data_IF_879883424673
#
_entry.id   IF_879883424673
#
_cell.length_a   1.000
_cell.length_b   1.000
_cell.length_c   1.000
_cell.angle_alpha   90.00
_cell.angle_beta   90.00
_cell.angle_gamma   90.00
#
_symmetry.space_group_name_H-M   'P 1'
#
loop_
_entity.id
_entity.type
_entity.pdbx_description
1 polymer ?
#
# COMPACT_ATOMS: atom_id res chain seq x y z
N UNK A 1 -0.16 -14.95 39.70
CA UNK A 1 1.17 -14.83 38.64
C UNK A 1 0.92 -15.72 37.22
N UNK A 2 -0.46 -15.82 36.58
CA UNK A 2 0.43 -16.64 35.39
C UNK A 2 -0.69 -15.52 33.67
N UNK A 3 -0.46 -14.95 33.41
CA UNK A 3 -0.71 -14.25 32.43
C UNK A 3 -1.25 -15.15 30.91
N UNK A 4 -2.13 -16.00 30.46
CA UNK A 4 -2.16 -16.68 29.84
C UNK A 4 -1.82 -16.18 28.41
N UNK A 5 -0.62 -16.40 27.44
CA UNK A 5 -0.89 -16.13 26.18
C UNK A 5 -1.77 -17.10 25.21
N UNK A 6 -3.09 -16.57 24.94
CA UNK A 6 -3.95 -16.78 23.99
C UNK A 6 -4.08 -15.60 22.83
N UNK A 7 -3.93 -16.36 21.64
CA UNK A 7 -4.15 -15.64 20.40
C UNK A 7 -4.04 -14.55 19.98
N UNK A 8 -2.48 -14.12 19.29
CA UNK A 8 -1.88 -13.59 18.35
C UNK A 8 -2.26 -14.61 17.44
N UNK A 9 -3.56 -14.70 16.48
CA UNK A 9 -4.23 -14.91 15.45
C UNK A 9 -5.54 -14.53 15.05
N UNK A 10 -5.24 -13.26 15.06
CA UNK A 10 -6.56 -12.04 14.35
C UNK A 10 -6.20 -11.27 14.37
N UNK A 11 -5.23 -10.77 14.59
CA UNK A 11 -4.33 -9.43 13.99
C UNK A 11 -4.02 -9.25 12.47
N UNK A 12 -4.68 -10.14 11.50
CA UNK A 12 -4.95 -9.94 9.87
C UNK A 12 -5.65 -9.58 9.32
N UNK A 13 -7.00 -9.37 10.84
CA UNK A 13 -8.46 -9.19 9.74
C UNK A 13 -9.06 -8.23 9.93
N UNK A 14 -8.78 -6.97 11.04
CA UNK A 14 -8.78 -5.51 10.96
C UNK A 14 -8.08 -5.45 11.12
N UNK A 15 -8.31 -3.87 11.24
CA UNK A 15 -7.17 -2.54 11.26
C UNK A 15 -7.40 -1.80 12.09
N UNK A 16 -7.14 -1.29 13.81
CA UNK A 16 -7.50 -1.03 14.82
C UNK A 16 -6.30 0.55 15.13
N UNK A 17 -7.12 1.93 15.57
CA UNK A 17 -6.72 2.47 15.98
C UNK A 17 -6.26 3.08 17.71
N UNK A 18 -5.03 2.69 18.08
CA UNK A 18 -4.79 3.41 19.53
C UNK A 18 -4.39 5.10 19.75
N UNK A 19 -5.93 5.34 20.08
CA UNK A 19 -5.90 6.58 21.47
C UNK A 19 -4.68 5.72 22.28
N UNK A 20 -4.50 7.31 23.10
CA UNK A 20 -3.37 6.36 24.22
C UNK A 20 -4.36 5.84 25.21
N UNK A 21 -5.39 5.49 25.42
CA UNK A 21 -6.27 5.07 26.19
C UNK A 21 -7.56 4.72 26.28
N UNK A 22 -8.29 4.34 24.92
CA UNK A 22 -9.15 3.18 24.76
C UNK A 22 -8.30 2.02 24.13
N UNK A 23 -9.89 0.74 24.31
CA UNK A 23 -9.95 -0.38 23.20
C UNK A 23 -9.51 -0.10 22.15
N UNK A 24 -9.21 -0.57 21.28
CA UNK A 24 -8.57 -0.55 19.50
C UNK A 24 -10.34 -0.44 19.17
N UNK A 25 -10.53 0.44 18.48
CA UNK A 25 -11.41 0.67 17.54
C UNK A 25 -11.57 0.16 15.70
N UNK A 26 -12.32 -0.65 15.66
CA UNK A 26 -12.46 -0.67 14.14
C UNK A 26 -12.64 0.40 13.29
N UNK A 27 -11.78 0.63 12.21
CA UNK A 27 -11.68 1.40 11.45
C UNK A 27 -12.55 1.17 10.17
N UNK A 28 -12.55 -0.45 9.91
CA UNK A 28 -13.29 -1.11 8.43
C UNK A 28 -15.05 -1.62 8.98
N UNK A 29 -15.38 -1.68 7.80
CA UNK A 29 -16.89 -2.62 7.90
C UNK A 29 -16.64 -3.40 8.52
N UNK A 30 -17.92 -4.58 9.23
CA UNK A 30 -18.16 -5.92 9.82
C UNK A 30 -19.04 -6.54 8.26
N UNK A 31 -18.27 -7.01 7.38
CA UNK A 31 -18.59 -7.86 6.80
C UNK A 31 -19.09 -9.33 6.60
N UNK A 32 -19.27 -9.58 7.82
CA UNK A 32 -19.97 -10.88 8.41
C UNK A 32 -18.97 -12.38 8.54
N UNK A 33 -17.82 -11.78 7.62
CA UNK A 33 -16.63 -12.54 8.07
C UNK A 33 -15.58 -11.88 7.64
N UNK A 34 -14.18 -12.94 7.42
CA UNK A 34 -13.00 -12.61 6.96
C UNK A 34 -12.94 -12.56 5.30
N UNK A 35 -13.66 -11.88 4.59
CA UNK A 35 -14.07 -11.87 3.49
C UNK A 35 -13.29 -10.73 3.18
N UNK A 36 -12.98 -10.04 3.27
CA UNK A 36 -11.85 -8.58 3.35
C UNK A 36 -10.89 -8.94 4.65
N UNK A 37 -9.52 -8.34 3.85
CA UNK A 37 -8.82 -8.01 4.77
C UNK A 37 -7.30 -7.70 4.04
N UNK A 38 -6.63 -6.81 5.08
CA UNK A 38 -6.38 -5.20 4.96
C UNK A 38 -4.80 -5.71 5.22
N UNK A 39 -3.68 -5.07 4.78
CA UNK A 39 -2.15 -5.17 5.58
C UNK A 39 -1.49 -3.87 4.54
N UNK A 40 -0.01 -3.89 5.18
CA UNK A 40 1.00 -3.05 5.30
C UNK A 40 0.27 -1.41 4.73
N UNK A 41 0.17 -0.91 5.53
CA UNK A 41 -1.00 0.38 5.51
C UNK A 41 -0.43 1.79 6.01
N UNK A 42 -0.18 2.81 6.14
CA UNK A 42 0.43 4.01 6.42
C UNK A 42 -0.62 5.08 6.66
N UNK A 43 -0.83 6.00 7.49
CA UNK A 43 -1.10 6.89 8.07
C UNK A 43 -1.32 7.92 7.34
N UNK A 44 -2.00 8.91 6.20
CA UNK A 44 -1.49 10.10 5.45
C UNK A 44 -2.78 11.03 6.76
N UNK A 45 -1.43 12.18 7.23
CA UNK A 45 -2.09 12.60 8.19
C UNK A 45 -3.20 14.13 7.42
N UNK A 46 -2.78 14.08 6.18
CA UNK A 46 -3.30 15.38 5.02
C UNK A 46 -4.92 15.19 5.23
N UNK A 47 -5.05 13.73 4.77
CA UNK A 47 -6.35 13.59 4.48
C UNK A 47 -7.09 12.74 5.46
N UNK A 48 -6.04 12.89 6.61
CA UNK A 48 -6.78 11.90 8.08
C UNK A 48 -7.27 10.51 7.41
N UNK A 49 -6.25 9.78 6.67
CA UNK A 49 -6.83 8.55 6.43
C UNK A 49 -5.79 7.57 6.38
N UNK A 50 -6.42 6.44 6.36
CA UNK A 50 -5.36 5.38 6.55
C UNK A 50 -5.45 4.49 5.06
N UNK A 51 -4.16 4.57 4.29
CA UNK A 51 -4.07 3.83 3.32
C UNK A 51 -3.33 2.63 3.28
N UNK A 52 -4.18 1.45 2.31
CA UNK A 52 -3.72 0.09 2.78
C UNK A 52 -3.69 -0.85 1.87
N UNK A 53 -3.21 -1.60 1.60
CA UNK A 53 -3.81 -2.72 1.17
C UNK A 53 -5.12 -3.57 1.11
N UNK A 54 -5.84 -4.33 -0.11
CA UNK A 54 -6.77 -4.76 0.41
C UNK A 54 -7.30 -5.90 -0.36
N UNK A 55 -7.23 -6.89 -0.10
CA UNK A 55 -8.14 -7.99 -0.42
C UNK A 55 -9.37 -8.61 -0.14
N UNK A 56 -10.20 -8.73 -1.56
CA UNK A 56 -11.26 -8.55 -1.28
C UNK A 56 -11.94 -9.95 -2.13
N UNK A 57 -12.57 -10.99 -1.41
CA UNK A 57 -13.07 -12.19 -1.65
C UNK A 57 -14.50 -11.99 -1.68
N UNK A 58 -15.50 -11.14 -1.74
CA UNK A 58 -17.09 -11.03 -1.23
C UNK A 58 -17.34 -11.74 -3.30
N UNK A 59 -16.56 -11.20 -4.10
CA UNK A 59 -17.07 -11.93 -5.05
C UNK A 59 -16.54 -12.73 -5.75
N UNK A 60 -15.77 -12.97 -5.22
CA UNK A 60 -14.78 -14.68 -5.81
C UNK A 60 -14.13 -14.91 -4.29
N UNK A 61 -14.07 -16.28 -3.86
CA UNK A 61 -13.31 -16.79 -3.06
C UNK A 61 -12.12 -17.43 -3.15
N UNK A 62 -12.16 -17.53 -5.00
CA UNK A 62 -10.27 -18.10 -5.48
C UNK A 62 -9.80 -17.19 -6.09
N UNK A 63 -9.83 -16.08 -6.48
CA UNK A 63 -9.57 -14.95 -7.16
C UNK A 63 -9.65 -13.57 -6.46
N UNK A 64 -9.48 -13.71 -5.89
CA UNK A 64 -10.00 -11.98 -4.40
C UNK A 64 -9.32 -10.90 -5.52
N UNK A 65 -9.66 -9.58 -5.38
CA UNK A 65 -9.76 -8.41 -5.72
C UNK A 65 -8.33 -7.87 -5.07
N UNK A 66 -6.98 -7.52 -5.33
CA UNK A 66 -6.02 -7.31 -4.69
C UNK A 66 -6.16 -5.40 -4.84
N UNK A 67 -6.22 -4.74 -4.21
CA UNK A 67 -6.40 -3.02 -4.50
C UNK A 67 -5.41 -2.34 -3.25
N UNK A 68 -4.98 -1.38 -4.00
CA UNK A 68 -5.01 0.08 -2.96
C UNK A 68 -5.96 0.56 -2.30
N UNK A 69 -6.37 0.77 -1.14
CA UNK A 69 -7.24 1.50 -0.62
C UNK A 69 -7.12 2.31 0.38
N UNK A 70 -7.94 3.47 0.47
CA UNK A 70 -7.80 4.78 1.67
C UNK A 70 -9.28 4.64 2.34
N UNK A 71 -9.22 4.83 4.11
CA UNK A 71 -10.18 4.17 4.73
C UNK A 71 -10.35 5.69 5.75
N UNK A 72 -11.23 6.37 5.37
CA UNK A 72 -10.86 7.19 6.07
C UNK A 72 -10.97 7.30 7.52
N UNK A 73 -11.23 7.85 8.53
CA UNK A 73 -10.80 7.83 9.90
C UNK A 73 -11.75 9.06 10.60
N UNK A 74 -12.74 8.32 10.37
CA UNK A 74 -13.82 9.29 11.20
C UNK A 74 -14.66 8.97 12.12
N UNK A 75 -14.66 9.56 13.69
CA UNK A 75 -15.14 8.86 15.50
C UNK A 75 -16.61 8.76 14.92
N UNK A 76 -17.11 8.86 13.77
CA UNK A 76 -18.83 9.01 13.65
C UNK A 76 -19.81 7.83 12.57
N UNK A 77 -19.07 7.20 12.18
CA UNK A 77 -19.39 6.46 10.47
C UNK A 77 -18.10 6.12 10.12
N UNK A 78 -18.03 4.30 10.46
CA UNK A 78 -17.48 3.44 9.20
C UNK A 78 -17.80 3.33 8.04
N UNK A 79 -16.97 3.93 6.63
CA UNK A 79 -17.06 3.54 5.35
C UNK A 79 -16.91 1.98 4.81
N UNK A 80 -17.64 1.92 3.44
CA UNK A 80 -16.45 1.17 2.19
C UNK A 80 -15.29 2.27 1.98
N UNK A 81 -13.77 1.79 2.22
CA UNK A 81 -12.81 1.93 1.57
C UNK A 81 -12.53 2.23 -0.13
N UNK A 82 -12.62 3.66 -0.03
CA UNK A 82 -12.08 4.26 -1.25
C UNK A 82 -10.89 3.21 -2.10
N UNK A 83 -11.08 3.02 -3.25
CA UNK A 83 -10.19 2.41 -3.99
C UNK A 83 -9.66 3.25 -4.75
N UNK A 84 -7.99 3.27 -4.45
CA UNK A 84 -7.24 4.48 -5.52
C UNK A 84 -6.14 3.73 -6.48
N UNK A 85 -5.84 2.38 -6.16
CA UNK A 85 -5.70 1.61 -7.44
C UNK A 85 -5.85 0.42 -7.53
N UNK A 86 -5.67 -0.30 -8.88
CA UNK A 86 -6.74 -1.72 -9.00
C UNK A 86 -6.16 -1.87 -10.15
N UNK A 87 -6.40 -3.12 -10.92
CA UNK A 87 -6.53 -3.78 -12.21
C UNK A 87 -5.67 -4.25 -12.33
N UNK A 88 -4.13 -4.55 -11.71
CA UNK A 88 -3.54 -5.41 -10.90
C UNK A 88 -3.11 -6.65 -10.98
N UNK A 89 -2.84 -7.59 -9.97
CA UNK A 89 -2.74 -9.29 -9.50
C UNK A 89 -2.52 -8.52 -8.27
N UNK A 90 -1.61 -8.10 -7.64
CA UNK A 90 -0.96 -7.78 -6.45
C UNK A 90 -0.07 -6.30 -6.39
N UNK A 91 -0.23 -5.90 -5.27
CA UNK A 91 0.13 -5.06 -4.53
C UNK A 91 1.24 -4.82 -3.42
N UNK A 92 1.94 -3.85 -3.47
CA UNK A 92 2.76 -3.86 -2.08
C UNK A 92 3.17 -2.21 -1.52
N UNK A 93 3.63 -2.29 -0.41
CA UNK A 93 4.13 -0.98 0.12
C UNK A 93 3.99 0.33 -0.44
N UNK A 94 2.33 0.58 -0.38
CA UNK A 94 1.72 2.01 -0.28
C UNK A 94 1.95 2.82 0.50
N UNK A 95 3.53 3.82 0.05
CA UNK A 95 4.08 5.03 0.55
C UNK A 95 3.62 6.23 0.63
N UNK A 96 2.58 6.84 1.30
CA UNK A 96 2.40 8.23 0.84
C UNK A 96 3.78 9.50 1.72
N UNK A 97 4.00 10.44 0.62
CA UNK A 97 4.83 11.36 1.14
C UNK A 97 4.26 12.20 2.43
N UNK A 98 4.88 13.17 2.47
CA UNK A 98 4.57 13.99 3.58
C UNK A 98 3.76 15.08 3.92
N UNK A 99 3.44 15.70 2.28
CA UNK A 99 2.44 16.24 2.00
C UNK A 99 0.97 15.50 1.60
N UNK A 100 1.09 14.37 1.44
CA UNK A 100 -0.21 13.81 1.16
C UNK A 100 -0.36 13.70 -0.51
N UNK A 101 0.66 14.37 -1.77
CA UNK A 101 0.47 14.57 -2.89
C UNK A 101 0.91 13.29 -3.76
N UNK A 102 1.72 12.57 -3.56
CA UNK A 102 2.57 11.47 -3.81
C UNK A 102 2.35 9.72 -2.99
N UNK A 103 1.65 9.21 -3.78
CA UNK A 103 1.59 7.90 -3.38
C UNK A 103 2.64 7.34 -4.81
N UNK A 104 3.62 6.36 -3.60
CA UNK A 104 4.43 5.15 -4.17
C UNK A 104 4.16 3.80 -4.09
N UNK A 105 3.88 2.60 -4.74
CA UNK A 105 3.93 1.51 -4.39
C UNK A 105 4.51 0.17 -5.40
N UNK A 106 4.52 -0.53 -5.27
CA UNK A 106 4.85 -1.76 -5.79
C UNK A 106 4.09 -2.67 -6.25
N UNK A 107 3.44 -3.04 -7.62
CA UNK A 107 2.89 -3.75 -8.26
C UNK A 107 3.38 -4.95 -9.48
N UNK A 108 2.68 -6.16 -9.31
CA UNK A 108 2.88 -7.07 -10.31
C UNK A 108 2.31 -8.36 -10.65
N UNK A 109 2.21 -9.22 -11.70
CA UNK A 109 1.06 -9.73 -12.25
C UNK A 109 2.05 -11.50 -12.66
N UNK A 110 1.06 -12.04 -12.68
CA UNK A 110 1.43 -13.87 -13.11
C UNK A 110 1.97 -13.40 -14.19
N UNK A 111 2.86 -14.51 -14.54
CA UNK A 111 3.88 -15.26 -13.97
C UNK A 111 4.22 -14.98 -13.04
N UNK A 112 4.68 -13.95 -12.63
CA UNK A 112 5.61 -13.25 -11.99
C UNK A 112 5.94 -13.06 -10.25
N UNK A 113 6.37 -13.54 -9.48
CA UNK A 113 6.46 -13.20 -8.40
C UNK A 113 7.56 -11.86 -8.24
N UNK A 114 6.61 -11.09 -6.95
CA UNK A 114 7.70 -9.83 -6.77
C UNK A 114 8.81 -9.48 -6.97
N UNK A 115 9.94 -10.94 -6.55
CA UNK A 115 11.25 -10.95 -6.34
C UNK A 115 12.08 -11.41 -8.00
N UNK A 116 10.91 -11.72 -8.77
CA UNK A 116 11.36 -12.39 -10.52
C UNK A 116 11.33 -10.99 -11.24
N UNK A 117 9.78 -10.50 -11.26
CA UNK A 117 9.95 -8.61 -11.70
C UNK A 117 8.72 -8.48 -10.92
N UNK A 118 8.87 -6.89 -10.42
CA UNK A 118 7.85 -6.00 -10.30
C UNK A 118 7.82 -4.48 -10.67
N UNK A 119 7.18 -3.92 -10.64
CA UNK A 119 7.24 -2.14 -11.05
C UNK A 119 7.27 -1.09 -9.26
N UNK A 120 8.06 -0.29 -9.95
CA UNK A 120 7.65 0.90 -8.91
C UNK A 120 6.95 1.85 -9.51
N UNK A 121 6.05 2.17 -9.17
CA UNK A 121 4.86 3.71 -9.38
C UNK A 121 4.78 4.37 -7.97
N UNK A 122 4.81 6.00 -8.93
CA UNK A 122 4.38 6.77 -8.11
C UNK A 122 2.95 7.32 -8.78
N UNK A 123 2.51 7.74 -8.03
CA UNK A 123 1.19 8.10 -8.42
C UNK A 123 0.71 9.60 -7.56
N UNK A 124 0.14 10.66 -8.38
CA UNK A 124 -0.39 11.69 -8.01
C UNK A 124 -1.52 12.24 -7.36
N UNK A 125 -1.73 12.39 -6.67
CA UNK A 125 -3.11 12.32 -5.33
C UNK A 125 -4.15 13.82 -5.30
N UNK A 126 -5.31 13.76 -5.58
CA UNK A 126 -5.72 15.11 -5.51
C UNK A 126 -6.52 15.94 -4.21
N UNK A 127 -6.25 16.75 -4.41
CA UNK A 127 -7.19 17.25 -2.55
C UNK A 127 -8.11 16.06 -2.41
N UNK A 128 -9.30 15.82 -3.39
CA UNK A 128 -10.26 14.75 -2.82
C UNK A 128 -9.56 13.42 -2.47
N UNK A 129 -8.34 13.18 -2.42
CA UNK A 129 -7.64 12.04 -2.80
C UNK A 129 -7.51 10.78 -3.74
N UNK A 130 -7.69 11.26 -4.97
CA UNK A 130 -7.95 10.20 -6.14
C UNK A 130 -6.45 10.22 -6.69
N UNK A 131 -5.78 9.33 -6.90
CA UNK A 131 -4.80 8.81 -8.07
C UNK A 131 -5.00 9.46 -9.51
N UNK A 132 -4.67 10.35 -9.51
CA UNK A 132 -5.44 11.27 -11.29
C UNK A 132 -4.63 10.82 -12.40
N UNK A 133 -3.14 10.32 -12.09
CA UNK A 133 -1.89 10.42 -13.05
C UNK A 133 -0.94 9.37 -12.24
N UNK A 134 -0.47 8.32 -12.29
CA UNK A 134 0.95 7.61 -12.36
C UNK A 134 1.99 7.63 -13.31
N UNK A 135 3.29 7.21 -13.02
CA UNK A 135 4.66 7.10 -13.41
C UNK A 135 5.21 6.01 -13.13
N UNK A 136 5.77 4.91 -13.82
CA UNK A 136 6.67 4.30 -13.41
C UNK A 136 8.21 4.88 -13.04
N UNK A 137 8.50 4.44 -12.25
CA UNK A 137 10.02 4.79 -11.55
C UNK A 137 11.40 3.69 -11.65
N UNK A 138 10.53 2.45 -11.67
CA UNK A 138 11.24 1.03 -11.91
C UNK A 138 10.80 -0.24 -12.48
N UNK A 139 11.48 -0.59 -13.22
CA UNK A 139 10.71 -2.31 -13.32
C UNK A 139 9.51 -2.05 -14.85
N UNK A 140 9.61 -0.50 -15.22
CA UNK A 140 9.07 -0.52 -16.81
C UNK A 140 9.69 -0.98 -17.99
N UNK A 141 10.82 -1.18 -17.61
CA UNK A 141 11.70 -1.29 -19.03
C UNK A 141 11.51 -3.06 -19.38
N UNK A 142 11.08 -3.27 -20.21
CA UNK A 142 11.05 -4.56 -20.79
C UNK A 142 12.31 -5.15 -21.43
N UNK A 143 13.26 -4.70 -21.43
CA UNK A 143 14.82 -5.15 -21.85
C UNK A 143 15.66 -5.27 -20.53
N UNK A 144 14.95 -5.27 -19.34
CA UNK A 144 15.67 -5.26 -18.47
C UNK A 144 14.79 -6.16 -17.56
N UNK A 145 15.39 -6.86 -16.76
CA UNK A 145 14.52 -7.85 -15.49
C UNK A 145 14.74 -6.66 -14.10
N UNK A 146 13.67 -6.44 -13.19
CA UNK A 146 14.12 -6.04 -12.21
C UNK A 146 12.94 -6.01 -11.41
N UNK A 147 13.55 -6.22 -9.83
CA UNK A 147 12.56 -6.13 -8.36
C UNK A 147 12.85 -5.17 -7.86
N UNK A 148 12.02 -4.03 -8.25
CA UNK A 148 11.85 -2.65 -6.92
C UNK A 148 11.47 -3.31 -5.72
N UNK A 149 11.97 -3.13 -4.53
CA UNK A 149 10.85 -3.12 -3.03
C UNK A 149 11.08 -1.82 -2.09
N UNK A 150 10.41 -2.24 -1.32
CA UNK A 150 10.90 -1.27 -0.22
C UNK A 150 11.15 0.41 -0.22
N UNK A 151 9.96 0.84 -1.16
CA UNK A 151 10.13 2.67 -1.66
C UNK A 151 9.85 2.90 -0.32
N UNK A 152 10.21 4.34 0.12
CA UNK A 152 10.74 5.03 1.33
C UNK A 152 10.97 6.39 1.09
N UNK A 153 9.92 7.48 1.58
CA UNK A 153 10.05 8.62 1.04
C UNK A 153 11.17 9.18 2.42
N UNK A 154 12.11 10.40 2.03
CA UNK A 154 12.61 10.85 3.06
C UNK A 154 11.80 12.21 3.60
N UNK A 155 12.47 12.83 4.59
CA UNK A 155 11.61 13.92 5.14
C UNK A 155 12.09 14.79 4.39
N UNK A 156 12.79 15.22 2.83
CA UNK A 156 12.53 16.45 1.86
C UNK A 156 11.83 15.44 1.22
N UNK A 157 11.24 14.78 0.94
CA UNK A 157 10.06 14.18 -0.14
C UNK A 157 10.96 13.27 -1.15
N UNK A 158 12.06 12.93 -0.97
CA UNK A 158 12.42 12.56 -2.00
C UNK A 158 12.29 10.83 -2.10
N UNK A 159 12.17 10.08 -2.68
CA UNK A 159 12.04 9.04 -3.43
C UNK A 159 12.95 8.18 -3.50
N UNK A 160 13.32 7.31 -2.23
CA UNK A 160 14.30 5.85 -2.57
C UNK A 160 13.48 4.73 -2.12
N UNK A 161 14.36 3.65 -2.90
CA UNK A 161 14.00 2.39 -2.98
C UNK A 161 15.33 1.63 -3.47
N UNK A 162 15.18 0.00 -2.88
CA UNK A 162 15.53 -0.90 -2.68
C UNK A 162 15.49 -1.79 -4.63
N UNK A 163 16.37 -1.90 -5.46
CA UNK A 163 16.42 -2.74 -6.60
C UNK A 163 17.51 -3.52 -6.96
N UNK A 164 17.44 -5.04 -7.67
CA UNK A 164 18.68 -5.71 -8.32
C UNK A 164 19.08 -5.49 -9.69
N UNK A 165 18.72 -3.89 -10.17
CA UNK A 165 18.62 -3.80 -11.52
C UNK A 165 20.11 -3.98 -11.36
N UNK A 166 20.92 -4.28 -12.77
CA UNK A 166 21.98 -4.25 -13.20
C UNK A 166 23.05 -4.99 -12.62
N UNK A 167 22.83 -5.47 -11.52
CA UNK A 167 24.22 -5.80 -10.51
C UNK A 167 23.53 -7.36 -10.32
N UNK A 168 22.27 -7.66 -10.35
CA UNK A 168 21.44 -9.03 -9.95
C UNK A 168 21.54 -8.85 -8.06
N UNK A 169 21.85 -7.56 -7.70
CA UNK A 169 21.90 -7.54 -5.56
C UNK A 169 21.23 -6.12 -5.88
N UNK A 170 19.72 -6.41 -4.85
CA UNK A 170 19.16 -5.69 -4.25
C UNK A 170 20.36 -4.18 -3.80
N UNK A 171 20.51 -3.27 -4.01
CA UNK A 171 20.87 -1.90 -4.31
C UNK A 171 20.22 -0.70 -3.96
N UNK A 172 20.36 -0.12 -3.01
CA UNK A 172 19.56 1.65 -2.88
C UNK A 172 19.50 2.39 -3.89
N UNK A 173 18.79 2.83 -4.31
CA UNK A 173 18.81 4.08 -5.32
C UNK A 173 17.17 5.01 -4.93
N UNK A 174 17.76 6.35 -5.58
CA UNK A 174 17.37 7.04 -5.47
C UNK A 174 16.50 7.71 -7.00
N UNK A 175 14.73 8.05 -6.18
CA UNK A 175 14.54 8.41 -8.03
C UNK A 175 14.73 9.76 -7.90
N UNK A 176 14.81 10.15 -9.36
CA UNK A 176 16.05 11.72 -10.04
C UNK A 176 14.78 11.96 -10.82
N UNK A 177 14.11 13.10 -10.69
CA UNK A 177 13.07 13.79 -11.91
C UNK A 177 13.38 14.35 -12.65
N UNK A 178 14.11 13.77 -13.84
CA UNK A 178 14.53 14.79 -15.20
C UNK A 178 13.32 15.73 -15.48
N UNK A 179 13.36 16.91 -15.31
CA UNK A 179 12.51 17.87 -15.89
C UNK A 179 13.43 18.47 -17.29
N UNK A 180 12.52 17.64 -18.14
CA UNK A 180 12.63 17.67 -19.67
C UNK A 180 12.35 19.26 -20.01
N UNK A 181 13.22 20.00 -20.05
CA UNK A 181 13.18 21.73 -20.86
C UNK A 181 12.52 21.44 -22.01
#
# INVERSE_FOLDING_TARGET
MMYDLLELHELMRHLYWLLADPLPLPITPDYGGPVVRYADGEFDSHLRSYVSIREDYRESSLNPTTSIVSIKLNDENIQEPKVLVSGNDFYAFPRMDSKGKRLAWVEWGHPNMHWDKAELWVGYVSDDGDVYKRICVAGGDPTIVESPTEPRWSPKDELFFITDRHSGFWNLYKWVIHLVH
#
